data_IF_923102874494
#
_entry.id   IF_923102874494
#
_cell.length_a   1.000
_cell.length_b   1.000
_cell.length_c   1.000
_cell.angle_alpha   90.00
_cell.angle_beta   90.00
_cell.angle_gamma   90.00
#
_symmetry.space_group_name_H-M   'P 1'
#
loop_
_entity.id
_entity.type
_entity.pdbx_description
1 polymer ?
#
# COMPACT_ATOMS: atom_id res chain seq x y z
N UNK A 1 25.06 3.50 12.79
CA UNK A 1 23.26 4.63 13.16
C UNK A 1 22.14 3.79 11.92
N UNK A 2 21.41 3.72 12.42
CA UNK A 2 20.78 2.25 11.07
C UNK A 2 19.40 3.81 10.51
N UNK A 3 19.54 3.63 9.64
CA UNK A 3 18.32 4.92 8.76
C UNK A 3 17.28 3.67 8.13
N UNK A 4 16.27 3.79 9.04
CA UNK A 4 15.35 2.68 8.97
C UNK A 4 14.01 3.37 8.27
N UNK A 5 13.73 4.77 7.72
CA UNK A 5 12.25 5.29 8.13
C UNK A 5 12.51 6.30 6.70
N UNK A 6 11.45 5.84 5.70
CA UNK A 6 11.56 6.81 4.77
C UNK A 6 10.83 6.24 3.54
N UNK A 7 11.02 4.77 3.23
CA UNK A 7 10.81 3.74 1.89
C UNK A 7 9.66 3.52 2.19
N UNK A 8 8.27 3.31 2.40
CA UNK A 8 7.32 2.85 2.35
C UNK A 8 6.33 3.64 1.25
N UNK A 9 6.54 3.56 0.28
CA UNK A 9 5.30 3.79 -1.20
C UNK A 9 4.36 3.15 -0.94
N UNK A 10 3.03 4.07 -1.01
CA UNK A 10 2.47 3.32 -1.52
C UNK A 10 2.45 3.06 -2.92
N UNK A 11 2.43 1.57 -3.13
CA UNK A 11 2.79 1.19 -4.00
C UNK A 11 1.36 0.84 -4.68
N UNK A 12 0.77 1.73 -5.08
CA UNK A 12 -0.06 1.59 -6.25
C UNK A 12 0.24 1.00 -7.89
N UNK A 13 -0.30 -0.31 -7.42
CA UNK A 13 -0.47 -1.54 -8.04
C UNK A 13 -1.81 -1.03 -9.80
N UNK A 14 -1.51 -0.47 -10.66
CA UNK A 14 -2.68 -0.05 -11.48
C UNK A 14 -3.53 -2.17 -11.80
N UNK A 15 -4.32 -2.34 -11.38
CA UNK A 15 -5.18 -2.55 -11.97
C UNK A 15 -6.18 -1.73 -12.48
N UNK A 16 -6.22 -1.49 -13.77
CA UNK A 16 -7.00 -0.99 -14.32
C UNK A 16 -8.73 -1.38 -14.64
N UNK A 17 -9.23 -0.85 -13.26
CA UNK A 17 -10.95 -1.27 -13.15
C UNK A 17 -11.68 -0.42 -13.29
N UNK A 18 -11.91 -0.31 -14.75
CA UNK A 18 -12.87 0.79 -14.77
C UNK A 18 -14.23 0.08 -14.60
N UNK A 19 -14.88 0.48 -13.95
CA UNK A 19 -16.25 0.27 -13.48
C UNK A 19 -17.50 0.93 -14.67
N UNK A 20 -18.14 0.39 -15.48
CA UNK A 20 -19.02 0.82 -16.18
C UNK A 20 -19.97 0.87 -15.48
N UNK A 21 -21.02 1.98 -15.13
CA UNK A 21 -22.24 2.22 -14.76
C UNK A 21 -22.99 2.85 -15.57
N UNK A 22 -24.06 2.20 -15.89
CA UNK A 22 -25.04 2.90 -16.79
C UNK A 22 -26.23 3.41 -15.58
N UNK A 23 -25.85 5.11 -16.50
CA UNK A 23 -26.92 5.56 -15.43
C UNK A 23 -28.49 5.59 -15.85
N UNK A 24 -29.36 5.47 -15.02
CA UNK A 24 -30.47 5.71 -15.28
C UNK A 24 -31.32 6.64 -14.73
N UNK A 25 -32.05 7.74 -15.93
CA UNK A 25 -31.84 9.19 -15.48
C UNK A 25 -33.36 9.51 -15.01
N UNK A 26 -33.80 8.28 -13.19
CA UNK A 26 -34.87 8.34 -12.71
C UNK A 26 -34.61 8.07 -11.13
N UNK A 27 -33.07 8.16 -10.57
CA UNK A 27 -33.05 8.46 -9.56
C UNK A 27 -32.70 9.92 -9.08
N UNK A 28 -33.52 10.36 -8.53
CA UNK A 28 -33.33 11.81 -7.96
C UNK A 28 -33.13 11.61 -6.92
N UNK A 29 -31.73 12.06 -6.40
CA UNK A 29 -30.94 11.84 -4.99
C UNK A 29 -31.35 13.43 -4.84
N UNK A 30 -32.42 13.52 -3.68
CA UNK A 30 -32.85 14.78 -2.79
C UNK A 30 -31.43 14.94 -2.07
N UNK A 31 -30.61 15.95 -2.04
CA UNK A 31 -30.04 16.56 -1.28
C UNK A 31 -30.61 17.12 0.24
N UNK A 32 -30.83 16.52 0.67
CA UNK A 32 -31.38 17.49 1.77
C UNK A 32 -30.28 17.42 3.15
N UNK A 33 -29.68 18.93 3.03
CA UNK A 33 -28.69 19.11 3.71
C UNK A 33 -29.69 19.58 5.23
N UNK A 34 -29.42 19.42 5.83
CA UNK A 34 -29.82 19.46 7.39
C UNK A 34 -28.53 19.83 8.57
N UNK A 35 -28.46 20.66 8.62
CA UNK A 35 -28.65 20.99 10.41
C UNK A 35 -27.27 20.72 11.29
N UNK A 36 -26.17 21.28 11.01
CA UNK A 36 -25.43 21.35 12.49
C UNK A 36 -26.12 21.84 13.48
N UNK A 37 -25.63 20.60 14.68
CA UNK A 37 -26.30 20.95 16.20
C UNK A 37 -25.23 20.36 17.20
N UNK A 38 -24.50 21.15 17.69
CA UNK A 38 -23.78 21.03 19.08
C UNK A 38 -23.71 19.49 20.11
N UNK A 39 -21.97 19.44 19.58
CA UNK A 39 -21.17 18.50 20.93
C UNK A 39 -21.50 19.95 22.26
N UNK A 40 -22.48 18.55 23.35
CA UNK A 40 -22.21 18.60 24.47
C UNK A 40 -22.33 17.77 25.00
N UNK A 41 -21.25 17.34 26.30
CA UNK A 41 -21.67 16.59 27.25
C UNK A 41 -21.43 15.05 27.24
N UNK A 42 -20.67 14.43 27.10
CA UNK A 42 -20.62 12.90 28.15
C UNK A 42 -19.87 13.59 29.45
N UNK A 43 -20.08 13.56 30.77
CA UNK A 43 -19.82 12.73 32.10
C UNK A 43 -20.48 12.28 32.76
N UNK A 44 -20.42 11.06 32.58
CA UNK A 44 -20.66 10.30 34.50
C UNK A 44 -20.13 9.20 34.42
N UNK A 45 -19.38 8.39 35.59
CA UNK A 45 -19.18 7.15 35.70
C UNK A 45 -20.32 6.58 36.52
N UNK A 46 -20.86 5.59 36.00
CA UNK A 46 -21.87 5.02 36.74
C UNK A 46 -21.57 3.22 36.58
N UNK A 47 -21.28 2.31 37.55
CA UNK A 47 -21.15 1.13 38.29
C UNK A 47 -21.47 -0.31 37.19
N UNK A 48 -20.40 -1.14 37.16
CA UNK A 48 -21.11 -2.13 36.41
C UNK A 48 -21.71 -3.30 37.84
N UNK A 49 -22.88 -3.31 37.98
CA UNK A 49 -23.79 -4.67 38.84
C UNK A 49 -23.80 -5.76 37.74
N UNK A 50 -23.17 -7.19 37.57
CA UNK A 50 -23.39 -7.92 37.53
C UNK A 50 -24.80 -8.70 37.66
N UNK A 51 -25.40 -8.85 36.18
CA UNK A 51 -26.96 -9.51 36.23
C UNK A 51 -26.61 -10.92 35.44
N UNK A 52 -26.80 -12.04 35.97
CA UNK A 52 -26.77 -13.39 35.64
C UNK A 52 -27.99 -13.47 34.65
N UNK A 53 -27.73 -14.17 32.77
CA UNK A 53 -28.57 -14.31 32.10
C UNK A 53 -28.82 -16.00 31.84
N UNK A 54 -29.84 -16.13 32.33
CA UNK A 54 -30.13 -17.74 32.19
C UNK A 54 -30.39 -17.97 30.92
N UNK A 55 -30.40 -18.96 29.91
CA UNK A 55 -30.87 -18.76 28.48
C UNK A 55 -32.30 -19.71 28.49
N UNK A 56 -33.23 -19.40 28.11
CA UNK A 56 -34.66 -19.96 27.86
C UNK A 56 -34.90 -19.60 26.54
N UNK A 57 -34.35 -20.89 25.80
CA UNK A 57 -34.16 -21.24 23.47
C UNK A 57 -35.92 -21.33 23.74
N UNK A 58 -36.86 -20.42 23.24
CA UNK A 58 -38.25 -20.88 22.91
C UNK A 58 -38.07 -21.33 21.26
N UNK A 59 -38.78 -22.23 20.59
CA UNK A 59 -38.29 -22.62 19.16
C UNK A 59 -39.29 -21.78 17.73
N UNK A 60 -38.84 -21.58 16.76
CA UNK A 60 -39.57 -20.26 16.23
C UNK A 60 -41.01 -21.07 15.48
N UNK A 61 -41.85 -20.28 16.10
CA UNK A 61 -43.72 -20.54 15.22
C UNK A 61 -43.39 -20.57 13.67
N UNK A 62 -43.53 -21.99 13.00
CA UNK A 62 -44.10 -22.13 11.92
C UNK A 62 -45.10 -21.34 11.16
N UNK A 63 -45.05 -20.05 10.27
CA UNK A 63 -46.01 -19.39 9.28
C UNK A 63 -46.14 -20.16 8.12
N UNK A 64 -47.68 -20.55 8.00
CA UNK A 64 -48.16 -21.59 6.85
C UNK A 64 -48.60 -20.47 6.01
N UNK A 65 -47.63 -20.65 4.48
CA UNK A 65 -47.90 -19.81 3.16
C UNK A 65 -48.85 -20.45 2.80
N UNK A 66 -49.84 -19.97 2.32
CA UNK A 66 -50.93 -20.53 1.25
C UNK A 66 -50.32 -20.58 0.04
N UNK A 67 -51.20 -21.53 -1.01
CA UNK A 67 -50.34 -21.78 -1.85
C UNK A 67 -51.26 -20.27 -2.96
N UNK A 68 -50.18 -19.66 -4.15
CA UNK A 68 -50.81 -18.72 -4.69
C UNK A 68 -51.54 -19.44 -5.92
N UNK A 69 -52.68 -19.46 -6.10
CA UNK A 69 -52.82 -19.89 -7.12
C UNK A 69 -53.27 -18.59 -8.44
N UNK A 70 -51.94 -19.38 -9.59
CA UNK A 70 -51.83 -18.11 -10.79
C UNK A 70 -53.80 -18.94 -11.60
N UNK A 71 -54.54 -17.98 -11.91
CA UNK A 71 -55.84 -18.41 -13.21
C UNK A 71 -54.50 -18.25 -14.48
N UNK A 72 -54.79 -19.16 -15.27
CA UNK A 72 -54.75 -19.13 -16.58
C UNK A 72 -55.22 -18.71 -17.49
N UNK A 73 -55.45 -17.66 -18.09
CA UNK A 73 -56.03 -16.97 -19.12
C UNK A 73 -55.59 -17.54 -20.39
N UNK A 74 -57.01 -18.27 -20.70
CA UNK A 74 -56.99 -19.25 -21.85
C UNK A 74 -56.79 -18.12 -23.21
N UNK A 75 -55.75 -18.65 -23.81
CA UNK A 75 -55.18 -18.15 -24.79
C UNK A 75 -54.50 -18.51 -25.32
N UNK A 76 -53.17 -18.94 -25.79
CA UNK A 76 -52.04 -19.63 -26.15
C UNK A 76 -51.55 -21.20 -26.29
N UNK A 77 -52.10 -21.55 -27.61
CA UNK A 77 -52.17 -22.69 -28.51
C UNK A 77 -50.15 -22.93 -28.61
N UNK A 78 -49.85 -23.82 -27.90
CA UNK A 78 -48.14 -24.64 -27.60
C UNK A 78 -47.88 -24.70 -29.09
N UNK A 79 -47.55 -23.77 -30.17
CA UNK A 79 -46.48 -24.48 -30.93
C UNK A 79 -45.14 -22.41 -31.33
N UNK A 80 -44.64 -22.62 -30.02
CA UNK A 80 -43.30 -21.63 -30.45
C UNK A 80 -41.81 -22.61 -29.51
N UNK A 81 -40.87 -23.15 -29.96
CA UNK A 81 -39.77 -23.41 -29.49
C UNK A 81 -38.85 -22.07 -29.13
N UNK A 82 -38.99 -22.32 -28.32
CA UNK A 82 -38.07 -20.95 -27.82
C UNK A 82 -36.37 -20.83 -27.84
N UNK A 83 -35.89 -20.22 -28.62
CA UNK A 83 -34.58 -20.44 -27.96
C UNK A 83 -34.15 -19.55 -27.16
N UNK A 84 -32.59 -19.89 -26.66
CA UNK A 84 -31.99 -19.41 -25.52
C UNK A 84 -31.89 -17.71 -26.09
N UNK A 85 -32.26 -16.87 -24.54
CA UNK A 85 -31.81 -15.59 -24.56
C UNK A 85 -30.15 -15.42 -24.75
N UNK A 86 -30.10 -14.84 -26.19
CA UNK A 86 -28.42 -14.40 -26.40
C UNK A 86 -28.42 -14.72 -27.91
N UNK A 87 -29.18 -15.05 -28.61
CA UNK A 87 -29.28 -15.48 -30.59
C UNK A 87 -30.12 -14.71 -30.74
N UNK A 88 -30.98 -13.54 -30.54
CA UNK A 88 -32.08 -12.84 -31.06
C UNK A 88 -30.84 -11.28 -31.33
N UNK A 89 -30.73 -11.62 -32.59
CA UNK A 89 -30.52 -9.96 -32.97
C UNK A 89 -31.08 -8.65 -32.77
N UNK A 90 -30.73 -8.13 -32.03
CA UNK A 90 -31.40 -6.96 -31.85
C UNK A 90 -32.48 -6.29 -32.72
N UNK A 91 -33.79 -6.52 -32.66
CA UNK A 91 -34.88 -6.10 -33.48
C UNK A 91 -34.82 -4.91 -33.82
N UNK A 92 -33.53 -4.02 -34.88
CA UNK A 92 -33.97 -2.35 -34.91
C UNK A 92 -35.35 -1.85 -35.62
N UNK A 93 -35.65 -2.97 -36.42
CA UNK A 93 -36.90 -2.82 -37.36
C UNK A 93 -38.05 -2.68 -36.54
N UNK A 94 -39.20 -1.88 -37.03
CA UNK A 94 -40.44 -1.78 -35.91
C UNK A 94 -41.11 -3.23 -36.52
N UNK A 95 -41.54 -3.80 -35.66
CA UNK A 95 -42.66 -5.08 -36.17
C UNK A 95 -44.08 -4.46 -36.89
N UNK A 96 -44.50 -3.02 -36.38
CA UNK A 96 -45.51 -3.21 -37.34
C UNK A 96 -45.44 -1.52 -37.17
N UNK A 97 -46.08 -1.29 -38.40
CA UNK A 97 -46.12 0.29 -39.09
C UNK A 97 -46.66 1.56 -38.16
N UNK A 98 -47.13 1.33 -36.61
CA UNK A 98 -47.05 2.47 -36.13
C UNK A 98 -45.98 2.66 -35.39
N UNK A 99 -44.96 1.33 -34.91
CA UNK A 99 -43.59 1.51 -34.12
C UNK A 99 -43.30 2.33 -34.40
N UNK A 100 -42.30 3.33 -33.24
CA UNK A 100 -41.39 4.05 -33.91
C UNK A 100 -40.41 3.48 -33.82
N UNK A 101 -38.68 3.84 -35.11
CA UNK A 101 -37.97 2.92 -35.01
C UNK A 101 -36.98 3.48 -33.61
N UNK A 102 -35.97 1.65 -33.39
CA UNK A 102 -35.73 2.32 -32.07
C UNK A 102 -34.15 2.95 -32.46
N UNK A 103 -34.55 4.11 -31.66
CA UNK A 103 -33.46 5.07 -31.76
C UNK A 103 -32.83 4.45 -30.26
N UNK A 104 -31.04 4.37 -30.25
CA UNK A 104 -30.80 3.83 -29.48
C UNK A 104 -29.96 5.64 -29.16
N UNK A 105 -30.66 5.71 -27.64
CA UNK A 105 -30.15 6.43 -27.06
C UNK A 105 -28.70 6.61 -26.35
N UNK A 106 -27.74 7.75 -27.11
CA UNK A 106 -26.38 7.61 -26.68
C UNK A 106 -26.28 8.42 -25.14
N UNK A 107 -26.24 7.37 -24.42
CA UNK A 107 -26.20 7.54 -22.90
C UNK A 107 -24.62 7.83 -22.75
N UNK A 108 -24.33 9.20 -22.54
CA UNK A 108 -22.93 9.47 -22.38
C UNK A 108 -22.29 8.30 -21.38
N UNK A 109 -21.32 7.88 -22.18
CA UNK A 109 -20.47 6.69 -20.69
C UNK A 109 -19.51 7.58 -19.80
N UNK A 110 -20.21 7.93 -18.58
CA UNK A 110 -19.61 8.79 -17.35
C UNK A 110 -18.46 7.92 -17.01
N UNK A 111 -17.51 7.72 -17.59
CA UNK A 111 -16.13 7.28 -16.91
C UNK A 111 -15.90 8.37 -15.11
N UNK A 112 -16.65 7.37 -14.39
CA UNK A 112 -16.05 8.23 -12.64
C UNK A 112 -14.83 7.02 -12.77
N UNK A 113 -13.81 7.95 -12.35
CA UNK A 113 -12.64 7.92 -11.80
C UNK A 113 -12.73 7.21 -10.23
N UNK A 114 -13.13 5.74 -10.43
CA UNK A 114 -13.02 5.48 -9.10
C UNK A 114 -12.13 5.85 -8.04
N UNK A 115 -12.08 7.04 -7.06
CA UNK A 115 -11.14 6.99 -6.60
C UNK A 115 -10.00 5.40 -5.63
N UNK A 116 -9.34 5.11 -6.42
CA UNK A 116 -8.80 3.82 -5.99
C UNK A 116 -8.25 4.19 -4.80
N UNK A 117 -8.96 3.22 -3.38
CA UNK A 117 -8.81 3.19 -2.24
C UNK A 117 -7.25 2.53 -2.25
N UNK A 118 -6.51 3.23 -1.34
CA UNK A 118 -4.85 3.08 -1.65
C UNK A 118 -5.28 1.68 -1.04
N UNK A 119 -5.14 0.10 -1.11
CA UNK A 119 -4.43 -0.87 -0.80
C UNK A 119 -2.89 -0.90 0.09
N UNK A 120 -2.99 -0.99 1.54
CA UNK A 120 -1.46 -1.22 1.87
C UNK A 120 -0.80 -1.96 1.12
N UNK A 121 0.38 -1.56 1.06
CA UNK A 121 1.03 -3.02 -0.33
C UNK A 121 2.12 -2.92 1.48
N UNK A 122 3.10 -4.57 1.61
CA UNK A 122 4.09 -4.59 2.74
C UNK A 122 5.22 -3.69 1.65
N UNK A 123 6.21 -3.40 2.09
CA UNK A 123 7.63 -2.94 2.02
C UNK A 123 8.19 -3.83 0.97
N UNK A 124 9.25 -3.62 0.19
CA UNK A 124 9.89 -4.25 -0.61
C UNK A 124 11.63 -3.62 -0.19
N UNK A 125 11.71 -3.43 0.62
CA UNK A 125 12.67 -3.05 0.85
C UNK A 125 12.81 -2.99 2.42
N UNK A 126 13.89 -2.97 3.57
CA UNK A 126 14.29 -2.49 4.76
C UNK A 126 15.49 -1.82 5.27
N UNK A 127 16.34 -1.58 4.76
CA UNK A 127 17.22 -0.55 4.91
C UNK A 127 17.80 0.36 3.81
N UNK A 128 17.50 -0.74 2.54
CA UNK A 128 17.88 -0.50 1.01
C UNK A 128 17.11 0.60 0.55
N UNK A 129 17.84 1.40 -0.52
CA UNK A 129 16.53 2.48 -0.90
C UNK A 129 15.92 0.92 -2.58
N UNK A 130 14.91 1.64 -2.71
CA UNK A 130 14.09 1.19 -4.29
C UNK A 130 13.87 2.62 -5.03
N UNK A 131 13.92 2.05 -6.09
CA UNK A 131 13.34 2.79 -7.89
C UNK A 131 11.68 3.90 -7.14
N UNK A 132 11.07 2.80 -6.05
CA UNK A 132 9.99 3.47 -5.94
C UNK A 132 9.91 4.60 -4.40
N UNK A 133 8.94 5.36 -4.64
CA UNK A 133 9.02 6.72 -3.45
C UNK A 133 7.44 7.41 -3.39
N UNK A 134 7.36 8.01 -2.49
CA UNK A 134 6.10 8.97 -2.55
C UNK A 134 5.80 10.02 -3.71
N UNK A 135 4.61 9.98 -3.87
CA UNK A 135 4.48 11.24 -4.85
C UNK A 135 3.32 12.31 -4.30
N UNK A 136 2.82 13.52 -4.73
CA UNK A 136 1.92 14.35 -4.51
C UNK A 136 0.73 13.62 -3.97
N UNK A 137 0.13 14.20 -2.79
CA UNK A 137 -0.92 13.72 -1.77
C UNK A 137 -0.75 12.31 -1.46
N UNK A 138 0.98 12.04 -0.81
CA UNK A 138 1.22 11.19 0.02
C UNK A 138 2.45 11.06 0.95
N UNK A 139 2.01 11.18 2.48
CA UNK A 139 2.31 11.37 3.31
C UNK A 139 3.14 10.38 4.16
N UNK A 140 4.22 10.09 4.99
CA UNK A 140 4.56 9.08 6.09
C UNK A 140 4.84 8.97 7.45
N UNK A 141 4.81 8.55 8.42
CA UNK A 141 5.33 8.39 9.62
C UNK A 141 5.86 6.97 9.83
N UNK A 142 6.74 7.00 10.80
CA UNK A 142 7.49 5.66 11.10
C UNK A 142 8.24 5.46 12.29
N UNK A 143 8.13 4.81 12.59
CA UNK A 143 9.31 4.17 14.17
C UNK A 143 10.51 3.34 13.84
N UNK A 144 11.48 3.16 14.09
CA UNK A 144 12.44 2.07 13.93
C UNK A 144 13.04 1.99 14.75
N UNK A 145 13.65 0.94 15.17
CA UNK A 145 14.71 0.32 16.70
C UNK A 145 15.45 -0.95 16.03
N UNK A 146 16.37 -0.66 16.75
CA UNK A 146 17.52 -1.68 16.53
C UNK A 146 17.84 -1.99 18.58
N UNK A 147 17.44 -3.23 18.16
CA UNK A 147 18.52 -4.30 19.66
C UNK A 147 19.50 -3.89 20.30
N UNK A 148 20.56 -3.46 19.63
CA UNK A 148 21.72 -2.88 20.10
C UNK A 148 22.50 -2.33 18.86
N UNK A 149 23.08 -1.20 18.56
CA UNK A 149 23.93 -0.74 18.10
C UNK A 149 25.44 -1.22 17.02
N UNK A 150 26.06 -1.09 16.43
CA UNK A 150 27.07 -1.76 15.79
C UNK A 150 28.20 -1.65 16.66
N UNK A 151 28.80 -2.62 17.07
CA UNK A 151 30.13 -2.52 18.23
C UNK A 151 29.39 -2.39 19.76
N UNK A 152 28.12 -2.08 19.91
CA UNK A 152 28.25 -1.62 21.42
C UNK A 152 26.72 -2.54 21.73
N UNK A 153 26.56 -2.86 22.53
CA UNK A 153 24.86 -3.62 23.36
C UNK A 153 24.10 -2.27 23.70
N UNK A 154 23.97 -0.98 23.14
CA UNK A 154 23.03 -0.06 23.67
C UNK A 154 22.18 -0.02 22.55
N UNK A 155 20.37 0.02 22.50
CA UNK A 155 19.35 0.34 21.92
C UNK A 155 19.36 1.26 21.19
N UNK A 156 19.21 1.29 19.90
CA UNK A 156 18.81 2.34 19.41
C UNK A 156 17.33 2.82 18.63
N UNK A 157 16.79 4.46 18.33
CA UNK A 157 15.83 3.82 17.42
C UNK A 157 15.63 5.35 17.04
N UNK A 158 14.77 5.49 15.50
CA UNK A 158 14.59 6.54 14.63
C UNK A 158 12.81 6.67 14.40
N UNK A 159 12.47 7.99 14.25
CA UNK A 159 11.77 8.62 13.99
C UNK A 159 11.59 9.24 12.44
N UNK A 160 10.62 8.97 11.65
CA UNK A 160 10.91 9.12 10.46
C UNK A 160 9.78 9.85 9.83
N UNK A 161 9.77 10.69 9.34
CA UNK A 161 8.69 11.64 8.60
C UNK A 161 9.06 11.72 6.92
N UNK A 162 7.87 11.83 6.20
CA UNK A 162 8.27 11.43 4.91
C UNK A 162 7.10 12.36 3.77
N UNK A 163 7.16 13.24 2.84
CA UNK A 163 6.08 13.52 2.11
C UNK A 163 6.84 13.73 0.64
N UNK A 164 5.82 13.06 -0.43
CA UNK A 164 5.80 13.24 -2.02
C UNK A 164 5.09 14.46 -2.24
N UNK A 165 5.99 14.84 -3.12
CA UNK A 165 5.73 16.08 -4.15
C UNK A 165 5.96 15.09 -5.81
N UNK A 166 5.34 16.10 -6.66
CA UNK A 166 5.05 15.78 -7.93
C UNK A 166 4.59 14.69 -8.32
N UNK A 167 4.52 13.99 -9.78
CA UNK A 167 3.81 12.69 -10.04
C UNK A 167 4.71 11.22 -10.79
N UNK A 168 5.30 10.79 -10.04
CA UNK A 168 6.13 10.08 -10.51
C UNK A 168 5.99 8.62 -11.60
N UNK A 169 4.25 8.92 -11.68
CA UNK A 169 3.70 8.03 -13.69
C UNK A 169 3.85 9.03 -14.37
N UNK A 170 3.62 10.12 -14.18
CA UNK A 170 3.33 10.82 -15.24
C UNK A 170 5.09 11.70 -15.53
N UNK A 171 5.95 11.95 -14.56
CA UNK A 171 7.06 12.90 -14.44
C UNK A 171 7.93 11.87 -13.94
N UNK A 172 7.99 12.73 -12.86
CA UNK A 172 9.38 13.05 -11.24
C UNK A 172 8.60 13.25 -10.84
N UNK A 173 8.67 11.74 -9.40
CA UNK A 173 8.30 12.14 -7.99
C UNK A 173 9.39 13.02 -6.91
N UNK A 174 9.38 13.87 -6.02
CA UNK A 174 10.27 13.88 -5.18
C UNK A 174 9.85 13.73 -3.94
N UNK A 175 10.80 12.83 -3.64
CA UNK A 175 10.45 12.32 -1.72
C UNK A 175 11.26 13.15 -0.84
N UNK A 176 11.03 13.46 0.15
CA UNK A 176 11.56 14.15 1.09
C UNK A 176 10.94 13.46 2.53
N UNK A 177 12.61 13.34 3.25
CA UNK A 177 12.14 12.49 4.41
C UNK A 177 12.83 13.48 5.53
N UNK A 178 12.31 13.69 6.66
CA UNK A 178 13.04 13.65 7.67
C UNK A 178 13.66 13.20 8.86
N UNK A 179 14.53 12.84 9.67
CA UNK A 179 14.71 11.94 10.49
C UNK A 179 14.90 12.20 11.39
N UNK A 180 14.62 12.33 12.52
CA UNK A 180 14.85 12.22 14.24
C UNK A 180 15.60 11.03 14.92
N UNK A 181 16.87 11.03 15.05
CA UNK A 181 17.90 9.50 15.45
C UNK A 181 18.47 10.25 16.66
N UNK A 182 18.80 8.97 17.93
CA UNK A 182 19.12 9.27 18.97
C UNK A 182 17.31 9.68 19.77
N UNK A 183 16.57 8.65 20.51
CA UNK A 183 15.36 9.08 20.59
C UNK A 183 15.35 9.86 22.23
N UNK A 184 16.38 9.43 22.71
CA UNK A 184 16.52 9.88 24.14
C UNK A 184 17.12 11.33 24.00
N UNK A 185 17.26 12.03 23.37
CA UNK A 185 17.37 13.47 23.30
C UNK A 185 16.59 14.58 21.90
N UNK A 186 16.00 13.70 21.04
CA UNK A 186 15.09 14.56 19.96
C UNK A 186 16.09 15.39 19.57
N UNK A 187 17.18 16.02 19.39
CA UNK A 187 17.79 17.21 19.11
C UNK A 187 18.21 16.76 17.53
N UNK A 188 18.85 15.53 16.87
CA UNK A 188 19.83 14.64 16.17
C UNK A 188 19.29 14.71 15.18
N UNK A 189 19.22 15.16 13.52
CA UNK A 189 18.13 14.41 12.61
C UNK A 189 18.67 14.51 11.37
N UNK A 190 18.13 14.06 10.69
CA UNK A 190 18.44 14.55 8.94
C UNK A 190 17.53 14.61 8.27
N UNK A 191 17.96 15.36 7.24
CA UNK A 191 17.27 15.68 5.87
C UNK A 191 17.30 15.26 4.50
N UNK A 192 16.87 13.95 4.15
CA UNK A 192 17.42 13.06 2.42
C UNK A 192 16.44 13.66 1.59
N UNK A 193 16.86 13.29 0.24
CA UNK A 193 15.96 13.48 -0.84
C UNK A 193 15.78 12.37 -2.02
N UNK A 194 14.98 12.12 -2.51
CA UNK A 194 14.73 11.13 -3.48
C UNK A 194 13.62 11.37 -4.74
N UNK A 195 14.95 11.82 -6.01
CA UNK A 195 13.56 11.92 -7.11
C UNK A 195 13.74 10.42 -7.74
N UNK A 196 12.63 10.21 -8.10
CA UNK A 196 12.11 8.74 -8.44
C UNK A 196 11.66 8.75 -9.95
N UNK A 197 11.44 7.99 -10.51
CA UNK A 197 10.15 7.69 -11.77
C UNK A 197 9.44 6.29 -12.12
N UNK A 198 8.46 6.18 -12.17
CA UNK A 198 7.63 4.78 -12.51
C UNK A 198 7.75 4.70 -14.20
N UNK A 199 8.51 3.71 -14.82
CA UNK A 199 8.27 3.16 -15.92
C UNK A 199 7.75 2.24 -16.38
N UNK A 200 7.36 2.36 -17.41
CA UNK A 200 6.52 1.13 -18.08
C UNK A 200 7.11 -0.17 -17.90
N UNK A 201 5.84 -1.26 -17.99
CA UNK A 201 6.17 -2.22 -17.70
C UNK A 201 6.68 -2.75 -16.29
N UNK A 202 6.17 -2.03 -15.22
CA UNK A 202 6.59 -2.30 -13.54
C UNK A 202 8.30 -1.93 -13.42
N UNK A 203 9.06 -1.46 -13.80
CA UNK A 203 9.95 -0.62 -13.62
C UNK A 203 10.46 0.35 -13.02
N UNK A 204 11.07 0.77 -12.12
CA UNK A 204 11.33 2.36 -11.75
C UNK A 204 12.47 2.33 -11.86
N UNK A 205 13.10 3.84 -11.68
CA UNK A 205 14.69 4.27 -11.02
C UNK A 205 14.16 5.54 -10.21
N UNK A 206 15.61 5.74 -9.25
CA UNK A 206 15.63 6.90 -8.17
C UNK A 206 17.17 7.14 -8.61
N UNK A 207 17.01 8.58 -7.88
CA UNK A 207 18.58 9.09 -7.36
C UNK A 207 18.21 9.58 -6.04
N UNK A 208 19.09 9.40 -5.18
CA UNK A 208 18.65 10.28 -4.16
C UNK A 208 20.01 10.72 -3.02
N UNK A 209 19.87 11.21 -2.49
CA UNK A 209 21.05 11.64 -1.51
C UNK A 209 20.18 11.51 -0.04
N UNK A 210 20.45 10.63 0.96
CA UNK A 210 20.51 10.35 2.28
C UNK A 210 21.40 11.13 3.25
N UNK A 211 20.77 11.82 4.56
CA UNK A 211 21.46 12.96 4.91
C UNK A 211 22.23 14.01 4.40
N UNK A 212 21.58 14.55 3.62
CA UNK A 212 22.16 15.73 2.83
C UNK A 212 21.94 16.80 3.56
N UNK A 213 21.07 17.01 4.64
CA UNK A 213 21.19 18.34 6.15
C UNK A 213 21.43 17.20 7.03
N UNK A 214 22.31 17.84 7.91
CA UNK A 214 22.04 17.02 9.49
C UNK A 214 22.32 17.73 9.99
N UNK A 215 21.57 17.71 11.50
CA UNK A 215 21.40 18.74 12.17
C UNK A 215 21.90 18.06 13.97
N UNK A 216 22.05 18.32 15.32
CA UNK A 216 22.32 17.79 16.06
C UNK A 216 24.13 16.97 15.75
N UNK A 217 24.42 16.26 16.66
CA UNK A 217 25.14 15.46 16.68
C UNK A 217 25.35 14.12 16.25
N UNK A 218 24.84 14.17 14.78
CA UNK A 218 24.86 12.67 13.95
C UNK A 218 26.17 12.08 13.07
N UNK A 219 26.49 11.02 13.29
CA UNK A 219 27.70 10.50 13.14
C UNK A 219 27.30 10.33 11.43
N UNK A 220 25.97 10.12 11.17
CA UNK A 220 25.51 9.63 10.09
C UNK A 220 26.24 10.86 8.75
N UNK A 221 27.02 9.99 7.66
CA UNK A 221 27.72 10.65 6.72
C UNK A 221 26.57 10.87 5.20
N UNK A 222 26.84 11.29 4.79
CA UNK A 222 25.93 11.91 3.66
C UNK A 222 26.29 10.83 2.55
N UNK A 223 25.33 10.15 1.77
CA UNK A 223 25.06 9.15 0.99
C UNK A 223 24.07 9.12 -0.18
N UNK A 224 25.23 9.67 -1.59
CA UNK A 224 24.33 9.84 -2.39
C UNK A 224 24.00 8.73 -3.35
N UNK A 225 23.71 7.80 -4.19
CA UNK A 225 23.08 6.73 -4.71
C UNK A 225 22.14 7.30 -5.76
N UNK A 226 22.04 5.61 -6.65
CA UNK A 226 21.21 5.69 -8.05
C UNK A 226 20.68 4.16 -7.36
N UNK A 227 19.79 3.85 -8.11
CA UNK A 227 18.99 2.15 -7.78
C UNK A 227 17.77 2.03 -9.06
N UNK A 228 17.57 1.08 -9.25
CA UNK A 228 16.59 0.64 -10.03
C UNK A 228 15.69 -0.41 -9.51
N UNK A 229 14.27 -0.71 -9.68
CA UNK A 229 13.85 -1.72 -9.68
C UNK A 229 12.96 -2.22 -10.18
N UNK A 230 12.58 -3.30 -10.73
CA UNK A 230 11.47 -4.38 -10.87
C UNK A 230 10.71 -5.62 -10.54
N UNK A 231 9.50 -5.37 -10.83
CA UNK A 231 8.63 -6.40 -10.23
C UNK A 231 8.70 -7.38 -11.32
N UNK A 232 8.52 -8.45 -10.91
CA UNK A 232 7.83 -9.29 -11.68
C UNK A 232 6.88 -10.19 -11.48
N UNK A 233 5.61 -10.18 -12.52
CA UNK A 233 4.21 -10.88 -12.19
C UNK A 233 4.75 -12.37 -12.22
N UNK A 234 4.37 -12.93 -11.31
CA UNK A 234 4.88 -14.47 -11.51
C UNK A 234 3.68 -15.11 -11.86
N UNK A 235 2.82 -14.81 -11.06
CA UNK A 235 0.88 -14.87 -11.27
C UNK A 235 0.26 -14.11 -11.40
N UNK A 236 -0.77 -14.40 -12.37
CA UNK A 236 -1.96 -13.39 -12.34
C UNK A 236 -2.68 -13.07 -11.57
N UNK A 237 -2.73 -13.23 -10.78
CA UNK A 237 -3.91 -13.36 -9.19
C UNK A 237 -2.51 -12.65 -8.24
N UNK A 238 -2.84 -11.33 -7.77
CA UNK A 238 -2.60 -10.57 -7.03
C UNK A 238 -2.20 -11.37 -5.39
N UNK A 239 -3.34 -12.10 -5.51
CA UNK A 239 -3.75 -12.58 -3.65
C UNK A 239 -2.71 -14.13 -3.37
N UNK A 240 -2.15 -14.77 -4.58
CA UNK A 240 -1.52 -15.89 -4.45
C UNK A 240 -0.56 -15.58 -3.69
N UNK A 241 0.18 -16.15 -3.00
CA UNK A 241 1.73 -16.73 -2.72
C UNK A 241 2.36 -16.60 -4.24
N UNK A 242 3.83 -15.98 -4.13
CA UNK A 242 4.77 -15.69 -5.03
C UNK A 242 4.05 -15.59 -6.72
N UNK A 243 2.95 -15.02 -5.83
CA UNK A 243 2.32 -13.69 -6.89
C UNK A 243 3.36 -12.72 -7.92
N UNK A 244 4.34 -11.90 -6.99
CA UNK A 244 5.12 -10.72 -7.21
C UNK A 244 6.81 -10.88 -6.41
N UNK A 245 7.75 -10.90 -7.48
CA UNK A 245 9.16 -10.51 -6.99
C UNK A 245 9.39 -8.93 -7.57
N UNK A 246 9.93 -8.08 -6.63
CA UNK A 246 10.60 -7.56 -6.87
C UNK A 246 12.06 -7.43 -6.43
N UNK A 247 13.03 -6.75 -7.23
CA UNK A 247 14.37 -6.55 -7.59
C UNK A 247 14.99 -5.40 -7.47
N UNK A 248 15.38 -5.05 -6.56
CA UNK A 248 15.97 -3.53 -6.85
C UNK A 248 17.75 -3.71 -6.62
N UNK A 249 18.35 -3.10 -7.13
CA UNK A 249 19.63 -2.85 -7.99
C UNK A 249 20.61 -1.67 -8.17
N UNK A 250 21.26 -1.48 -7.06
CA UNK A 250 21.74 0.41 -7.04
C UNK A 250 23.37 0.34 -6.80
N UNK A 251 23.59 0.99 -6.79
CA UNK A 251 25.22 1.88 -6.32
C UNK A 251 25.11 3.03 -5.65
N UNK A 252 26.37 3.27 -4.63
CA UNK A 252 25.90 4.40 -3.69
C UNK A 252 27.40 4.34 -2.95
N UNK A 253 27.60 5.99 -2.42
CA UNK A 253 28.43 6.08 -1.96
C UNK A 253 28.26 6.18 0.12
N UNK A 254 29.12 6.64 0.87
CA UNK A 254 28.95 6.42 1.96
C UNK A 254 28.42 5.12 3.05
N UNK A 255 27.17 5.05 3.42
CA UNK A 255 26.62 3.90 4.03
C UNK A 255 26.69 2.97 3.12
N UNK A 256 26.51 2.74 1.83
CA UNK A 256 26.39 1.67 0.86
C UNK A 256 27.94 1.18 0.40
N UNK A 257 29.44 1.83 0.72
CA UNK A 257 30.60 1.51 1.16
C UNK A 257 30.58 0.05 1.65
N UNK A 258 31.99 -0.97 1.05
CA UNK A 258 32.57 -2.30 1.81
C UNK A 258 33.08 -1.36 3.43
N UNK A 259 32.57 -2.64 4.38
CA UNK A 259 33.07 -2.23 5.94
C UNK A 259 34.52 -1.76 5.92
N UNK A 260 35.37 -2.29 4.93
CA UNK A 260 36.79 -2.08 5.33
C UNK A 260 36.90 -0.59 4.27
N UNK A 261 36.45 -0.37 3.50
CA UNK A 261 36.37 1.00 3.08
C UNK A 261 36.13 1.87 4.11
N UNK A 262 35.07 2.24 4.63
CA UNK A 262 34.44 2.79 5.70
C UNK A 262 35.38 2.94 6.78
N UNK A 263 36.30 1.48 7.55
CA UNK A 263 36.87 1.33 8.45
C UNK A 263 38.06 1.79 7.76
N UNK A 264 38.72 1.56 6.92
CA UNK A 264 39.85 2.69 6.38
C UNK A 264 39.67 4.10 5.65
N UNK A 265 38.71 5.17 5.79
CA UNK A 265 38.12 6.13 5.19
C UNK A 265 38.44 6.43 3.69
N UNK A 266 38.12 4.97 3.23
CA UNK A 266 38.35 5.28 1.74
C UNK A 266 37.07 5.32 0.97
N UNK A 267 37.28 6.77 0.53
CA UNK A 267 35.39 7.10 -0.37
C UNK A 267 35.70 6.37 -2.13
N UNK A 268 35.25 5.28 -1.47
CA UNK A 268 34.61 4.17 -2.50
C UNK A 268 33.10 4.26 -3.31
N UNK A 269 32.54 3.52 -4.12
CA UNK A 269 31.32 3.73 -4.17
C UNK A 269 31.07 1.95 -3.80
N UNK A 270 29.84 1.52 -3.46
CA UNK A 270 29.53 0.49 -3.20
C UNK A 270 28.28 -0.18 -4.06
N UNK A 271 27.99 -1.44 -3.93
CA UNK A 271 27.30 -2.08 -4.78
C UNK A 271 26.33 -2.60 -3.22
N UNK A 272 24.65 -2.70 -3.39
CA UNK A 272 23.67 -2.75 -2.63
C UNK A 272 22.42 -3.43 -3.73
N UNK A 273 21.40 -4.13 -2.99
CA UNK A 273 20.21 -4.26 -3.73
C UNK A 273 19.43 -5.40 -2.89
N UNK A 274 18.12 -5.55 -3.24
CA UNK A 274 16.82 -6.21 -2.37
C UNK A 274 16.31 -7.18 -3.58
N UNK A 275 15.52 -8.61 -2.74
CA UNK A 275 14.80 -9.32 -3.28
C UNK A 275 13.60 -9.22 -2.35
N UNK A 276 12.26 -8.73 -2.72
CA UNK A 276 11.30 -8.94 -1.87
C UNK A 276 10.34 -9.94 -2.50
N UNK A 277 9.93 -11.04 -1.93
CA UNK A 277 8.98 -12.05 -2.80
C UNK A 277 7.44 -12.17 -1.91
N UNK A 278 6.59 -12.51 -2.52
CA UNK A 278 5.02 -11.64 -1.96
C UNK A 278 4.88 -13.96 -1.38
N UNK A 279 5.27 -14.15 0.02
CA UNK A 279 5.30 -14.86 0.28
C UNK A 279 3.80 -15.28 0.78
N UNK A 280 2.52 -14.20 1.23
CA UNK A 280 1.58 -14.66 1.53
C UNK A 280 0.88 -13.40 1.18
N UNK A 281 -0.43 -13.21 1.41
CA UNK A 281 -0.89 -11.83 1.47
C UNK A 281 -1.67 -11.49 2.78
N UNK A 282 -1.14 -10.48 3.49
CA UNK A 282 -0.43 -9.41 2.85
C UNK A 282 0.97 -9.41 3.43
N UNK A 283 2.16 -10.30 2.93
CA UNK A 283 3.29 -10.44 3.99
C UNK A 283 4.56 -10.45 2.24
N UNK A 284 5.64 -9.75 2.53
CA UNK A 284 6.31 -9.76 1.53
C UNK A 284 7.59 -10.32 2.97
N UNK A 285 8.17 -11.52 2.36
CA UNK A 285 9.81 -11.67 2.62
C UNK A 285 10.96 -11.03 1.83
N UNK A 286 12.08 -10.35 2.41
CA UNK A 286 12.93 -9.36 1.47
C UNK A 286 14.51 -10.10 2.12
N UNK A 287 14.89 -10.40 1.52
CA UNK A 287 16.72 -9.99 1.12
C UNK A 287 17.06 -9.07 1.11
N UNK A 288 18.30 -8.55 1.77
CA UNK A 288 18.77 -7.06 1.15
C UNK A 288 20.53 -7.36 1.28
N UNK A 289 21.02 -6.44 0.29
CA UNK A 289 22.44 -6.23 1.13
C UNK A 289 22.95 -4.95 0.76
N UNK A 290 23.44 -4.39 1.73
CA UNK A 290 23.59 -2.87 2.04
C UNK A 290 24.99 -2.03 1.90
N UNK A 291 25.51 -3.39 1.45
CA UNK A 291 27.05 -3.00 0.65
C UNK A 291 27.92 -3.76 2.00
N UNK A 292 27.23 -3.86 3.32
CA UNK A 292 28.21 -4.33 4.06
C UNK A 292 26.91 -5.26 5.05
N UNK A 293 25.97 -5.43 5.35
CA UNK A 293 25.15 -6.12 6.08
C UNK A 293 24.14 -6.96 5.01
N UNK A 294 24.10 -8.01 5.30
CA UNK A 294 23.14 -9.19 4.58
C UNK A 294 21.89 -8.91 6.04
N UNK A 295 20.23 -8.62 5.53
CA UNK A 295 19.07 -8.52 5.95
C UNK A 295 18.76 -9.08 5.67
N UNK A 296 17.71 -10.09 6.56
CA UNK A 296 16.68 -10.92 6.26
C UNK A 296 15.29 -10.39 6.85
N UNK A 297 14.51 -10.47 6.52
CA UNK A 297 13.34 -9.76 7.23
C UNK A 297 11.60 -10.10 6.79
N UNK A 298 10.85 -9.57 6.84
CA UNK A 298 9.23 -9.94 6.27
C UNK A 298 8.78 -8.40 6.52
N UNK A 299 8.04 -8.04 5.37
CA UNK A 299 6.71 -7.00 5.84
C UNK A 299 5.82 -7.16 5.05
N UNK A 300 5.10 -6.88 6.78
CA UNK A 300 3.51 -7.03 6.85
C UNK A 300 2.62 -6.02 6.77
N UNK A 301 1.26 -5.65 5.77
CA UNK A 301 0.07 -5.10 6.37
C UNK A 301 -0.61 -5.78 6.91
N UNK A 302 -0.91 -5.76 8.08
CA UNK A 302 -1.91 -6.70 8.79
C UNK A 302 -3.34 -5.95 8.90
N UNK A 303 -3.64 -4.76 8.35
CA UNK A 303 -4.53 -4.27 8.00
C UNK A 303 -5.18 -3.94 6.38
N UNK A 304 -6.43 -4.23 5.77
CA UNK A 304 -6.51 -4.28 4.48
C UNK A 304 -7.11 -2.48 3.98
N UNK A 305 -7.59 -2.07 5.09
CA UNK A 305 -7.67 -0.73 5.28
C UNK A 305 -7.26 0.71 5.87
N UNK A 306 -6.14 -0.32 7.02
CA UNK A 306 -4.81 0.62 7.43
C UNK A 306 -3.57 0.62 6.75
N UNK A 307 -3.51 1.79 6.60
CA UNK A 307 -2.11 1.89 5.83
C UNK A 307 -0.81 1.72 6.72
N UNK A 308 -0.72 0.52 7.45
CA UNK A 308 -0.23 0.38 8.40
C UNK A 308 1.13 -1.04 8.13
N UNK A 309 2.39 -0.57 7.93
CA UNK A 309 3.59 -1.76 7.27
C UNK A 309 4.16 -2.01 9.22
N UNK A 310 4.08 -3.26 9.24
CA UNK A 310 5.45 -3.42 9.83
C UNK A 310 6.43 -4.93 9.96
N UNK A 311 7.36 -4.68 10.12
CA UNK A 311 8.98 -4.92 9.71
C UNK A 311 10.22 -5.30 10.71
N UNK A 312 9.48 -6.38 10.92
CA UNK A 312 10.31 -7.47 11.67
C UNK A 312 11.88 -7.92 10.83
N UNK A 313 12.91 -7.59 11.09
CA UNK A 313 13.79 -8.16 10.69
C UNK A 313 15.25 -8.61 11.41
N UNK A 314 16.55 -9.25 10.82
CA UNK A 314 17.33 -9.64 11.40
C UNK A 314 18.69 -9.12 10.44
N UNK A 315 19.91 -8.34 11.12
CA UNK A 315 20.53 -7.77 10.08
C UNK A 315 22.24 -8.48 10.46
N UNK A 316 23.19 -8.21 9.60
CA UNK A 316 24.32 -8.51 9.84
C UNK A 316 24.64 -10.23 10.06
N UNK A 317 23.79 -10.87 9.05
CA UNK A 317 23.75 -12.15 9.07
C UNK A 317 25.08 -13.20 8.73
N UNK A 318 25.92 -12.07 8.23
CA UNK A 318 27.13 -12.49 7.59
C UNK A 318 28.19 -12.26 8.30
N UNK A 319 28.30 -11.10 9.63
CA UNK A 319 28.94 -10.73 10.47
C UNK A 319 30.26 -10.19 9.99
N UNK A 320 30.23 -9.83 8.35
CA UNK A 320 31.21 -8.94 7.81
C UNK A 320 31.52 -7.67 8.35
N UNK A 321 30.53 -6.86 9.13
CA UNK A 321 30.54 -5.53 8.59
C UNK A 321 30.44 -5.53 10.31
N UNK A 322 30.37 -6.08 11.12
CA UNK A 322 30.41 -5.98 12.85
C UNK A 322 30.86 -6.79 13.45
N UNK A 323 29.51 -7.18 14.85
CA UNK A 323 29.99 -7.61 15.83
C UNK A 323 29.03 -8.63 15.85
N UNK A 324 28.46 -9.01 14.80
CA UNK A 324 27.39 -9.94 14.63
C UNK A 324 26.23 -9.45 14.40
N UNK A 325 24.98 -10.44 14.31
CA UNK A 325 23.47 -10.10 13.89
C UNK A 325 22.78 -9.29 15.21
N UNK A 326 22.24 -8.97 14.43
CA UNK A 326 21.21 -7.65 15.34
C UNK A 326 19.53 -7.67 14.64
N UNK A 327 18.85 -7.46 16.25
CA UNK A 327 17.39 -7.61 15.76
C UNK A 327 16.73 -5.95 15.35
N UNK A 328 16.35 -6.18 14.23
CA UNK A 328 15.63 -4.97 13.30
C UNK A 328 14.26 -4.61 13.76
N UNK A 329 13.65 -3.80 13.83
CA UNK A 329 12.01 -3.38 14.26
C UNK A 329 11.68 -1.95 13.44
N UNK A 330 10.55 -2.04 12.45
CA UNK A 330 10.12 -1.24 11.86
C UNK A 330 8.16 -0.84 12.02
N UNK A 331 7.86 0.09 12.21
CA UNK A 331 6.49 0.32 11.84
C UNK A 331 6.27 1.51 11.09
N UNK A 332 5.73 1.56 10.31
CA UNK A 332 5.36 2.60 8.78
C UNK A 332 3.73 2.90 8.90
N UNK A 333 3.60 4.28 8.90
CA UNK A 333 1.83 4.44 8.76
C UNK A 333 2.39 5.45 7.46
N UNK A 334 1.18 5.25 6.16
CA UNK A 334 1.09 5.68 4.89
C UNK A 334 -0.28 6.81 5.75
N UNK A 335 -0.22 7.81 4.98
CA UNK A 335 -1.27 9.16 4.73
C UNK A 335 -1.21 9.72 3.64
N UNK A 336 -2.92 9.38 3.02
CA UNK A 336 -2.73 9.93 1.30
C UNK A 336 -4.10 11.45 1.36
N UNK A 337 -4.18 12.09 0.88
CA UNK A 337 -4.48 12.99 1.05
C UNK A 337 -4.80 13.95 -0.30
#
# INVERSE_FOLDING_TARGET
>A
MVYFLGEYPIIQTDSTNFSNGIIYADEFVTDESSGSKDLKAFNTTEQLSRESVNPTISPPTMIEISPFSVAQDTGITSDQTSKPVGQQPLQIEPAYPEQKPFQPQRIPAVFRKKRSSSVPSPGITIQTPSGYGKSWGSASVGLGLQSRTRFTDTADGVIGFGIGLGDAQKSVGLDVSLGIVDLDNLQDGTLSFKLHRRLPDDFAVAFGVKNFVTFGETDGGTSAYGVVTKMFRLQDSDSKSFSRLYVSAGIGGGQFRSESDIRNKVDSIGVFGSLALRVAQPVNAIAEWTGQDLTLGLSITPFKKTPLVITPAVTDITGNAGDGSRFIFGIGYGISF
#
